data_IF_262103156164
#
_entry.id   IF_262103156164
#
_cell.length_a   1.000
_cell.length_b   1.000
_cell.length_c   1.000
_cell.angle_alpha   90.00
_cell.angle_beta   90.00
_cell.angle_gamma   90.00
#
_symmetry.space_group_name_H-M   'P 1'
#
loop_
_entity.id
_entity.type
_entity.pdbx_description
1 polymer ?
#
# COMPACT_ATOMS: atom_id res chain seq x y z
N UNK A 1 24.06 -23.03 -13.14
CA UNK A 1 24.44 -21.93 -12.44
C UNK A 1 24.71 -20.96 -13.45
N UNK A 2 23.70 -19.94 -13.22
CA UNK A 2 23.95 -18.64 -14.44
C UNK A 2 24.73 -17.57 -13.58
N UNK A 3 26.08 -17.30 -14.23
CA UNK A 3 27.14 -16.63 -13.69
C UNK A 3 26.42 -15.05 -13.56
N UNK A 4 25.85 -14.76 -11.88
CA UNK A 4 25.21 -13.38 -11.24
C UNK A 4 26.47 -12.55 -11.39
N UNK A 5 26.35 -11.43 -12.27
CA UNK A 5 27.26 -10.06 -13.02
C UNK A 5 27.55 -9.39 -11.54
N UNK A 6 28.33 -9.36 -10.87
CA UNK A 6 28.37 -8.79 -9.25
C UNK A 6 28.84 -7.63 -10.16
N UNK A 7 28.68 -7.12 -10.93
CA UNK A 7 28.69 -5.75 -11.92
C UNK A 7 27.94 -4.64 -11.44
N UNK A 8 26.58 -5.15 -11.65
CA UNK A 8 25.13 -4.45 -11.47
C UNK A 8 24.65 -3.65 -9.96
N UNK A 9 25.72 -3.65 -9.03
CA UNK A 9 25.26 -2.84 -7.86
C UNK A 9 26.40 -2.51 -7.27
N UNK A 10 27.20 -1.18 -7.63
CA UNK A 10 28.47 -0.42 -6.50
C UNK A 10 28.37 -0.05 -5.91
N UNK A 11 29.08 -0.09 -4.42
CA UNK A 11 28.62 0.00 -3.05
C UNK A 11 28.32 1.61 -3.24
N UNK A 12 28.10 2.48 -4.37
CA UNK A 12 27.40 3.58 -4.50
C UNK A 12 26.04 3.79 -4.20
N UNK A 13 25.91 2.57 -5.25
CA UNK A 13 24.48 2.61 -5.65
C UNK A 13 23.32 3.15 -4.80
N UNK A 14 22.54 3.71 -4.93
CA UNK A 14 21.39 4.06 -3.09
C UNK A 14 20.45 2.49 -4.24
N UNK A 15 20.05 1.87 -3.00
CA UNK A 15 18.66 0.78 -3.58
C UNK A 15 17.62 0.79 -2.11
N UNK A 16 16.44 0.31 -2.66
CA UNK A 16 15.83 0.12 -2.26
C UNK A 16 15.44 -1.08 -1.64
N UNK A 17 14.85 -1.62 -0.20
CA UNK A 17 14.80 -3.19 0.01
C UNK A 17 13.56 -4.17 -0.41
N UNK A 18 13.91 -5.22 -0.83
CA UNK A 18 12.82 -6.47 -0.84
C UNK A 18 12.83 -6.82 0.68
N UNK A 19 11.26 -6.89 1.18
CA UNK A 19 10.88 -7.83 2.38
C UNK A 19 11.29 -9.13 2.64
N UNK A 20 11.38 -9.85 1.70
CA UNK A 20 11.78 -11.10 1.46
C UNK A 20 12.68 -11.55 0.37
N UNK A 21 13.33 -13.21 0.51
CA UNK A 21 14.47 -12.87 -0.20
C UNK A 21 14.46 -13.60 -2.05
N UNK A 22 14.59 -12.71 -2.84
CA UNK A 22 14.49 -13.15 -4.22
C UNK A 22 15.10 -14.11 -4.99
N UNK A 23 16.05 -15.27 -4.23
CA UNK A 23 17.11 -16.09 -4.86
C UNK A 23 16.67 -16.96 -5.13
N UNK A 24 15.46 -17.94 -5.12
CA UNK A 24 14.83 -19.27 -4.69
C UNK A 24 14.40 -19.63 -5.88
N UNK A 25 14.15 -20.74 -6.28
CA UNK A 25 13.28 -21.11 -7.30
C UNK A 25 12.67 -22.18 -6.87
N UNK A 26 11.39 -22.47 -5.69
CA UNK A 26 10.46 -22.50 -5.41
C UNK A 26 9.44 -22.65 -6.57
N UNK A 27 8.46 -23.69 -6.01
CA UNK A 27 7.04 -23.09 -6.55
C UNK A 27 6.62 -22.15 -7.07
N UNK A 28 6.39 -21.22 -5.74
CA UNK A 28 5.79 -19.89 -5.12
C UNK A 28 7.00 -18.68 -6.27
N UNK A 29 7.87 -19.00 -5.89
CA UNK A 29 8.93 -17.66 -6.24
C UNK A 29 9.06 -17.79 -7.60
N UNK A 30 9.07 -18.61 -8.47
CA UNK A 30 9.05 -18.85 -10.10
C UNK A 30 7.81 -18.41 -10.85
N UNK A 31 6.35 -17.93 -9.80
CA UNK A 31 5.14 -17.67 -10.08
C UNK A 31 5.17 -16.40 -9.32
N UNK A 32 6.14 -15.57 -8.57
CA UNK A 32 6.26 -14.38 -8.38
C UNK A 32 5.53 -14.44 -6.99
N UNK A 33 5.25 -15.33 -6.76
CA UNK A 33 4.85 -15.38 -4.76
C UNK A 33 5.82 -15.50 -3.45
N UNK A 34 6.67 -14.54 -3.95
CA UNK A 34 8.31 -14.78 -3.33
C UNK A 34 7.81 -14.57 -1.32
N UNK A 35 6.55 -14.01 -1.15
CA UNK A 35 6.21 -14.02 0.31
C UNK A 35 5.74 -15.50 0.62
N UNK A 36 5.62 -16.09 -0.11
CA UNK A 36 5.13 -17.64 0.09
C UNK A 36 6.49 -18.78 0.13
N UNK A 37 7.76 -18.01 -0.10
CA UNK A 37 8.87 -18.85 -0.90
C UNK A 37 9.29 -20.26 0.20
N UNK A 38 9.03 -21.34 0.17
CA UNK A 38 9.25 -22.17 0.91
C UNK A 38 9.99 -22.59 2.19
N UNK A 39 11.37 -21.61 1.38
CA UNK A 39 12.89 -21.74 2.08
C UNK A 39 13.21 -20.77 2.75
N UNK A 40 12.60 -19.34 2.67
CA UNK A 40 12.63 -18.08 2.71
C UNK A 40 11.12 -17.24 3.48
N UNK A 41 10.61 -17.89 4.00
CA UNK A 41 9.07 -17.62 4.74
C UNK A 41 9.27 -17.01 5.87
N UNK A 42 10.17 -16.04 5.97
CA UNK A 42 10.64 -14.86 6.69
C UNK A 42 10.81 -13.26 6.58
N UNK A 43 10.47 -12.30 7.27
CA UNK A 43 10.61 -11.25 6.62
C UNK A 43 11.17 -10.11 7.96
N UNK A 44 12.42 -9.63 7.93
CA UNK A 44 13.11 -8.57 8.50
C UNK A 44 12.21 -7.40 8.76
N UNK A 45 12.25 -7.47 10.07
CA UNK A 45 11.45 -6.79 11.05
C UNK A 45 10.25 -7.15 11.49
N UNK A 46 9.75 -8.55 10.97
CA UNK A 46 8.67 -9.11 11.82
C UNK A 46 9.32 -10.67 12.45
N UNK A 47 9.95 -11.62 11.54
CA UNK A 47 10.38 -12.73 11.72
C UNK A 47 11.65 -12.27 11.96
N UNK A 48 12.47 -11.44 12.06
CA UNK A 48 14.10 -11.43 12.24
C UNK A 48 14.53 -9.72 12.20
N UNK A 49 15.35 -9.33 12.90
CA UNK A 49 16.02 -8.18 13.14
C UNK A 49 15.88 -7.38 11.89
N UNK A 50 15.49 -6.19 11.80
CA UNK A 50 14.66 -4.98 10.86
C UNK A 50 15.78 -4.19 10.81
N UNK A 51 15.20 -2.94 10.17
CA UNK A 51 15.95 -1.96 9.30
C UNK A 51 16.44 -0.81 10.51
N UNK A 52 15.91 -0.51 11.63
CA UNK A 52 16.19 0.58 12.43
C UNK A 52 17.45 -0.20 13.16
N UNK A 53 18.16 0.40 12.20
CA UNK A 53 19.60 -0.13 12.32
C UNK A 53 20.54 1.40 11.25
N UNK A 54 22.08 1.24 12.09
CA UNK A 54 23.17 2.20 11.15
C UNK A 54 23.44 1.11 10.04
N UNK A 55 23.57 0.06 10.55
CA UNK A 55 23.93 -1.78 8.77
C UNK A 55 23.26 -2.40 8.67
N UNK A 56 23.07 -2.86 7.72
CA UNK A 56 22.26 -4.24 7.62
C UNK A 56 22.70 -5.24 6.74
N UNK A 57 23.05 -6.47 6.80
CA UNK A 57 23.85 -7.44 5.84
C UNK A 57 22.08 -7.82 5.04
N UNK A 58 22.93 -7.82 3.49
CA UNK A 58 21.45 -8.11 2.68
C UNK A 58 21.91 -9.15 2.05
N UNK A 59 21.20 -9.95 1.17
CA UNK A 59 21.69 -10.62 -0.14
C UNK A 59 20.85 -9.82 -1.51
N UNK A 60 22.02 -9.56 -2.25
CA UNK A 60 21.78 -8.67 -3.36
C UNK A 60 20.71 -8.90 -3.85
N UNK A 61 20.23 -9.88 -4.50
CA UNK A 61 18.92 -10.18 -5.17
C UNK A 61 17.98 -9.58 -4.15
N UNK A 62 17.70 -9.18 -3.07
CA UNK A 62 16.66 -8.46 -2.46
C UNK A 62 16.84 -6.94 -2.75
N UNK A 63 17.96 -6.14 -3.54
CA UNK A 63 18.48 -5.30 -3.32
C UNK A 63 17.87 -4.41 -4.96
N UNK A 64 17.12 -3.58 -4.90
CA UNK A 64 16.51 -2.61 -5.99
C UNK A 64 17.29 -1.71 -6.06
N UNK A 65 18.00 -1.29 -7.37
CA UNK A 65 18.85 0.01 -7.67
C UNK A 65 17.52 0.90 -7.67
N UNK A 66 17.62 2.13 -7.00
CA UNK A 66 17.28 3.24 -6.83
C UNK A 66 17.77 4.62 -7.58
N UNK A 67 16.95 5.48 -8.66
CA UNK A 67 17.65 6.34 -9.51
C UNK A 67 18.46 7.58 -8.60
N UNK A 68 19.93 8.39 -9.03
CA UNK A 68 19.98 9.37 -8.59
C UNK A 68 18.82 10.89 -8.12
N UNK A 69 17.44 10.48 -9.02
CA UNK A 69 17.04 11.75 -8.56
C UNK A 69 15.91 11.31 -7.31
N UNK A 70 15.36 10.17 -6.93
CA UNK A 70 14.86 9.47 -6.05
C UNK A 70 15.63 9.95 -4.47
N UNK A 71 14.96 11.00 -3.72
CA UNK A 71 15.91 11.16 -2.34
C UNK A 71 15.85 9.70 -1.18
N UNK A 72 16.56 9.73 -0.13
CA UNK A 72 16.20 8.34 0.29
C UNK A 72 15.31 8.47 1.20
N UNK A 73 14.40 9.67 1.65
CA UNK A 73 13.41 9.83 2.10
C UNK A 73 11.82 9.06 1.12
N UNK A 74 12.03 9.52 -0.31
CA UNK A 74 11.01 8.82 -0.94
C UNK A 74 11.76 7.55 -1.49
N UNK A 75 12.73 7.06 -1.24
CA UNK A 75 13.21 5.68 -1.25
C UNK A 75 12.39 4.47 -0.18
N UNK A 76 12.52 5.53 1.13
CA UNK A 76 12.08 4.57 2.05
C UNK A 76 10.45 4.56 1.82
N UNK A 77 10.13 5.10 1.15
CA UNK A 77 8.44 4.62 1.14
C UNK A 77 7.80 3.57 -0.09
N UNK A 78 9.20 3.44 -1.17
CA UNK A 78 8.72 2.69 -2.58
C UNK A 78 7.94 1.35 -1.87
N UNK A 79 8.08 0.79 -0.65
CA UNK A 79 7.62 -0.85 -0.34
C UNK A 79 5.90 -0.94 -0.47
N UNK A 80 5.30 0.26 -0.10
CA UNK A 80 4.06 0.09 0.00
C UNK A 80 3.49 0.76 -1.05
N UNK A 81 4.07 1.18 -2.17
CA UNK A 81 3.29 1.53 -3.41
C UNK A 81 3.78 0.20 -4.20
N UNK A 82 4.11 -1.11 -4.22
CA UNK A 82 4.40 -1.97 -4.98
C UNK A 82 3.48 -2.81 -4.39
N UNK A 83 2.83 -2.55 -3.65
CA UNK A 83 1.18 -3.07 -3.03
C UNK A 83 0.28 -2.64 -3.24
N UNK A 84 0.11 -1.36 -3.32
CA UNK A 84 -0.74 -0.70 -4.31
C UNK A 84 -0.70 -0.94 -5.86
N UNK A 85 0.22 -0.82 -6.36
CA UNK A 85 0.29 -1.32 -7.61
C UNK A 85 -0.25 -2.61 -7.97
N UNK A 86 0.26 -3.70 -7.42
CA UNK A 86 -0.36 -5.24 -7.33
C UNK A 86 -1.60 -4.98 -7.08
N UNK A 87 -2.30 -4.58 -6.14
CA UNK A 87 -3.68 -4.60 -6.00
C UNK A 87 -4.15 -4.46 -7.37
N UNK A 88 -4.01 -3.11 -7.96
CA UNK A 88 -4.87 -2.63 -9.52
C UNK A 88 -4.31 -3.65 -10.10
N UNK A 89 -3.22 -4.23 -10.76
CA UNK A 89 -2.81 -5.57 -11.06
C UNK A 89 -3.74 -6.79 -11.31
N UNK A 90 -4.10 -6.84 -10.42
CA UNK A 90 -5.05 -8.30 -9.50
C UNK A 90 -6.54 -7.17 -9.80
N UNK A 91 -6.85 -6.48 -9.63
CA UNK A 91 -8.45 -6.00 -9.57
C UNK A 91 -8.78 -5.49 -10.87
N UNK A 92 -7.58 -5.06 -12.20
CA UNK A 92 -7.82 -5.24 -13.64
C UNK A 92 -8.85 -3.52 -14.03
N UNK A 93 -9.12 -2.49 -13.26
CA UNK A 93 -9.73 -1.66 -13.77
C UNK A 93 -9.79 -1.69 -15.05
N UNK A 94 -11.27 -0.85 -15.05
CA UNK A 94 -11.57 -0.27 -16.29
C UNK A 94 -11.48 1.22 -16.63
N UNK A 95 -11.21 2.10 -17.54
CA UNK A 95 -11.18 3.84 -17.27
C UNK A 95 -12.57 3.92 -16.63
N UNK A 96 -12.30 4.98 -15.68
CA UNK A 96 -13.62 5.55 -15.42
C UNK A 96 -14.38 4.61 -14.28
N UNK A 97 -13.82 3.54 -13.95
CA UNK A 97 -14.21 2.79 -12.87
C UNK A 97 -14.59 3.57 -11.68
N UNK A 98 -15.53 3.43 -11.22
CA UNK A 98 -15.52 3.96 -9.67
C UNK A 98 -14.40 2.66 -8.48
N UNK A 99 -13.52 3.52 -7.60
CA UNK A 99 -13.03 2.96 -6.83
C UNK A 99 -13.10 3.58 -5.11
N UNK A 100 -14.07 2.93 -4.74
CA UNK A 100 -14.19 3.31 -3.08
C UNK A 100 -13.32 2.89 -2.80
N UNK A 101 -12.48 3.43 -1.78
CA UNK A 101 -11.01 3.79 -0.57
C UNK A 101 -11.58 4.05 1.00
N UNK A 102 -11.51 2.73 1.50
CA UNK A 102 -12.09 2.91 2.63
C UNK A 102 -10.57 2.93 3.81
N UNK A 103 -10.60 4.03 4.50
CA UNK A 103 -9.55 4.30 5.40
C UNK A 103 -8.12 4.95 4.46
N UNK A 104 -7.70 5.86 4.76
CA UNK A 104 -6.99 6.98 3.91
C UNK A 104 -5.59 7.11 5.09
N UNK A 105 -5.47 6.08 5.82
CA UNK A 105 -3.48 6.07 5.76
C UNK A 105 -2.71 6.09 4.78
N UNK A 106 -1.46 5.59 5.19
CA UNK A 106 -0.47 5.42 4.14
C UNK A 106 -1.29 4.70 2.95
N UNK A 107 -1.47 3.36 3.08
CA UNK A 107 -1.45 2.29 2.23
C UNK A 107 -2.64 2.95 1.20
N UNK A 108 -3.95 3.12 2.03
CA UNK A 108 -5.34 4.23 1.29
C UNK A 108 -4.65 5.01 0.90
N UNK A 109 -3.85 6.27 1.09
CA UNK A 109 -3.76 7.28 0.60
C UNK A 109 -3.04 7.13 -0.77
N UNK A 110 -1.96 5.87 -1.23
CA UNK A 110 -1.33 5.45 -1.84
C UNK A 110 -2.52 4.72 -3.16
N UNK A 111 -2.96 3.54 -2.54
CA UNK A 111 -4.26 3.44 -3.53
C UNK A 111 -4.77 4.07 -4.58
N UNK A 112 -5.43 5.32 -3.56
CA UNK A 112 -5.90 6.66 -3.91
C UNK A 112 -5.30 7.17 -5.46
N UNK A 113 -3.66 7.66 -5.20
CA UNK A 113 -2.85 7.65 -6.38
C UNK A 113 -2.74 6.45 -7.42
N UNK A 114 -2.89 5.72 -7.38
CA UNK A 114 -3.01 4.17 -8.20
C UNK A 114 -3.68 4.26 -9.01
N UNK A 115 -4.86 4.61 -7.91
CA UNK A 115 -6.50 4.41 -8.65
C UNK A 115 -6.60 5.47 -10.21
N UNK A 116 -6.05 6.81 -9.25
CA UNK A 116 -5.99 8.00 -10.30
C UNK A 116 -5.19 7.53 -11.67
N UNK A 117 -4.19 7.10 -11.50
CA UNK A 117 -3.09 6.52 -12.71
C UNK A 117 -3.87 5.61 -13.63
N UNK A 118 -4.58 4.96 -12.80
CA UNK A 118 -5.11 3.79 -13.54
C UNK A 118 -6.62 4.54 -14.23
N UNK A 119 -6.67 5.55 -14.36
CA UNK A 119 -7.90 6.07 -14.74
C UNK A 119 -9.30 6.07 -14.35
N UNK A 120 -9.06 5.33 -12.92
CA UNK A 120 -10.39 5.84 -12.27
C UNK A 120 -11.05 6.50 -11.80
N UNK A 121 -12.49 6.67 -10.85
CA UNK A 121 -12.74 7.57 -10.16
C UNK A 121 -12.47 6.91 -8.92
N UNK A 122 -12.38 7.86 -7.75
CA UNK A 122 -11.94 7.41 -6.76
C UNK A 122 -12.86 8.06 -5.39
N UNK A 123 -13.71 7.50 -4.86
CA UNK A 123 -14.41 7.70 -3.64
C UNK A 123 -13.37 7.63 -2.20
N UNK A 124 -12.90 8.72 -1.39
CA UNK A 124 -11.83 8.03 -0.09
C UNK A 124 -12.49 8.51 1.06
N UNK A 125 -12.68 7.59 1.64
CA UNK A 125 -13.93 7.62 2.89
C UNK A 125 -12.74 7.15 3.97
N UNK A 126 -12.52 8.28 5.15
CA UNK A 126 -11.58 8.19 6.15
C UNK A 126 -12.65 9.03 7.19
N UNK A 127 -12.26 9.11 8.49
CA UNK A 127 -12.98 9.60 9.58
C UNK A 127 -12.11 10.58 10.36
N UNK A 128 -11.07 11.33 9.53
CA UNK A 128 -9.69 11.96 9.79
C UNK A 128 -9.42 12.95 8.58
N UNK A 129 -10.36 14.28 8.67
CA UNK A 129 -10.12 15.11 8.21
C UNK A 129 -8.90 15.52 7.21
N UNK A 130 -7.74 16.00 8.27
CA UNK A 130 -6.43 15.46 7.64
C UNK A 130 -6.21 14.49 6.54
N UNK A 131 -6.47 13.53 6.45
CA UNK A 131 -6.62 12.30 6.06
C UNK A 131 -7.00 12.51 4.38
N UNK A 132 -8.20 13.16 4.89
CA UNK A 132 -9.10 12.95 3.28
C UNK A 132 -8.59 14.38 2.79
N UNK A 133 -8.13 15.41 3.46
CA UNK A 133 -7.78 16.50 2.63
C UNK A 133 -6.47 16.02 1.68
N UNK A 134 -5.28 14.92 1.72
CA UNK A 134 -4.47 14.61 1.63
C UNK A 134 -4.82 13.51 0.37
N UNK A 135 -5.93 12.82 0.23
CA UNK A 135 -6.86 11.99 -0.36
C UNK A 135 -7.31 13.01 -1.54
N UNK A 136 -7.81 14.26 -1.19
CA UNK A 136 -8.05 15.34 -1.94
C UNK A 136 -7.08 15.70 -3.14
N UNK A 137 -5.95 16.26 -2.19
CA UNK A 137 -4.72 16.74 -3.04
C UNK A 137 -3.78 15.23 -3.92
N UNK A 138 -4.18 14.34 -3.47
CA UNK A 138 -3.67 13.06 -4.06
C UNK A 138 -4.45 12.31 -5.18
N UNK A 139 -6.16 13.57 -5.93
CA UNK A 139 -6.73 13.43 -6.79
C UNK A 139 -8.19 12.53 -6.46
N UNK A 140 -8.32 12.52 -5.41
CA UNK A 140 -9.95 11.64 -5.34
C UNK A 140 -10.64 12.27 -5.40
N UNK A 141 -12.19 11.81 -6.38
CA UNK A 141 -12.71 12.90 -6.78
C UNK A 141 -14.02 13.20 -5.71
N UNK A 142 -14.20 12.49 -4.74
CA UNK A 142 -15.09 13.16 -4.14
C UNK A 142 -14.70 12.40 -2.50
N UNK A 143 -15.17 13.03 -1.73
CA UNK A 143 -14.73 12.45 -0.23
C UNK A 143 -15.36 12.44 0.47
N UNK A 144 -15.86 11.35 1.71
CA UNK A 144 -16.72 10.37 2.19
C UNK A 144 -16.25 10.77 3.92
N UNK A 145 -16.55 11.68 4.95
CA UNK A 145 -16.60 11.45 6.31
C UNK A 145 -17.35 10.65 7.21
N UNK A 146 -16.69 9.26 7.72
CA UNK A 146 -17.28 8.20 8.59
C UNK A 146 -18.26 8.57 9.45
N UNK A 147 -17.23 9.89 10.22
CA UNK A 147 -17.88 9.71 11.61
C UNK A 147 -19.60 10.34 11.25
N UNK A 148 -19.75 11.19 10.35
CA UNK A 148 -20.81 12.07 10.04
C UNK A 148 -21.79 11.59 9.23
N UNK A 149 -21.43 10.52 8.27
CA UNK A 149 -22.16 9.84 7.22
C UNK A 149 -21.92 8.12 6.91
N UNK A 150 -23.41 7.84 6.75
CA UNK A 150 -23.41 6.39 6.52
C UNK A 150 -22.83 6.59 4.82
N UNK A 151 -21.84 5.51 4.99
CA UNK A 151 -20.91 5.57 3.95
C UNK A 151 -21.20 4.30 2.92
N UNK A 152 -22.69 3.95 2.72
CA UNK A 152 -23.36 3.04 1.68
C UNK A 152 -24.18 3.43 0.86
N UNK A 153 -24.97 4.68 2.15
CA UNK A 153 -25.55 6.06 1.76
C UNK A 153 -24.74 6.58 0.22
N UNK A 154 -23.74 7.22 0.82
CA UNK A 154 -23.13 8.30 0.30
C UNK A 154 -22.64 7.52 -1.31
N UNK A 155 -21.95 6.64 -1.06
CA UNK A 155 -21.76 5.70 -2.28
C UNK A 155 -22.62 5.53 -3.37
N UNK A 156 -23.61 5.26 -3.36
CA UNK A 156 -25.10 4.87 -3.64
C UNK A 156 -25.26 6.06 -4.14
N UNK A 157 -25.28 7.27 -3.49
CA UNK A 157 -26.05 8.66 -4.61
C UNK A 157 -24.41 8.82 -5.49
N UNK A 158 -23.03 8.84 -5.04
CA UNK A 158 -22.13 9.17 -6.16
C UNK A 158 -22.50 8.04 -7.32
N UNK A 159 -21.85 6.99 -7.18
CA UNK A 159 -22.12 5.96 -7.88
C UNK A 159 -22.89 4.80 -8.58
N UNK A 160 -24.67 5.52 -7.94
CA UNK A 160 -25.91 5.09 -8.01
C UNK A 160 -25.68 3.07 -7.67
N UNK A 161 -24.89 2.68 -8.58
CA UNK A 161 -24.97 0.78 -8.03
C UNK A 161 -23.93 0.73 -7.21
N UNK A 162 -23.69 1.18 -6.84
CA UNK A 162 -21.87 1.18 -6.02
C UNK A 162 -20.44 1.34 -6.56
N UNK A 163 -19.73 0.84 -5.93
CA UNK A 163 -18.61 1.36 -6.98
C UNK A 163 -18.24 0.01 -7.47
N UNK A 164 -17.39 -0.49 -8.82
CA UNK A 164 -17.51 -1.31 -9.33
C UNK A 164 -15.81 -1.81 -8.58
N UNK A 165 -14.60 -1.42 -7.89
CA UNK A 165 -13.86 -1.97 -7.02
C UNK A 165 -14.17 -1.34 -5.56
N UNK A 166 -13.98 -2.10 -4.49
CA UNK A 166 -13.82 -1.57 -3.11
C UNK A 166 -12.40 -1.61 -2.10
N UNK A 167 -11.98 -0.83 -2.14
CA UNK A 167 -10.42 -1.32 -1.14
C UNK A 167 -10.71 -1.20 0.46
N UNK A 168 -10.66 -2.19 0.98
CA UNK A 168 -10.88 -1.85 2.36
C UNK A 168 -8.85 -2.13 2.91
N UNK A 169 -8.66 -0.33 3.58
CA UNK A 169 -7.30 -0.22 3.81
C UNK A 169 -6.83 0.42 5.15
N UNK A 170 -8.33 0.02 6.12
CA UNK A 170 -8.66 0.42 7.50
C UNK A 170 -7.94 -0.95 8.27
N UNK A 171 -8.74 -1.62 8.23
CA UNK A 171 -9.00 -3.33 8.97
C UNK A 171 -9.66 -3.07 9.98
N UNK A 172 -10.42 -2.05 10.24
CA UNK A 172 -11.88 -2.01 11.17
C UNK A 172 -12.94 -3.50 10.68
N UNK A 173 -13.03 -3.70 11.55
CA UNK A 173 -14.24 -4.61 11.43
C UNK A 173 -15.38 -4.10 10.63
N UNK A 174 -15.77 -2.83 11.09
CA UNK A 174 -17.16 -1.85 10.91
C UNK A 174 -16.61 -1.79 9.56
N UNK A 175 -15.61 -1.76 8.68
CA UNK A 175 -15.57 -1.09 7.72
C UNK A 175 -15.58 -2.08 6.67
N UNK A 176 -15.11 -3.20 6.87
CA UNK A 176 -15.17 -4.67 6.09
C UNK A 176 -16.37 -5.51 6.06
N UNK A 177 -17.22 -5.18 6.94
CA UNK A 177 -18.91 -5.38 7.23
C UNK A 177 -19.56 -4.33 6.13
N UNK A 178 -19.05 -3.38 5.75
CA UNK A 178 -19.50 -2.47 4.73
C UNK A 178 -19.64 -3.03 3.42
N UNK A 179 -18.40 -3.60 3.26
CA UNK A 179 -17.52 -3.43 1.46
C UNK A 179 -18.69 -4.09 1.06
N UNK A 180 -19.61 -5.47 1.44
CA UNK A 180 -20.79 -6.02 0.68
C UNK A 180 -21.37 -5.09 0.09
N UNK A 181 -22.23 -3.82 1.05
CA UNK A 181 -22.92 -3.20 0.38
C UNK A 181 -22.28 -1.92 -0.06
N UNK A 182 -20.90 -1.90 -0.67
CA UNK A 182 -20.63 -0.81 -1.33
C UNK A 182 -20.51 -1.01 -2.53
N UNK A 183 -19.88 -2.77 -2.75
CA UNK A 183 -19.55 -2.82 -4.05
C UNK A 183 -20.68 -2.83 -4.98
N UNK A 184 -20.78 -2.42 -5.98
CA UNK A 184 -21.94 -2.80 -7.07
C UNK A 184 -21.91 -4.50 -7.40
N UNK A 185 -22.92 -5.30 -8.04
CA UNK A 185 -22.98 -6.54 -8.62
C UNK A 185 -22.18 -7.07 -9.57
N UNK A 186 -21.38 -8.44 -9.28
CA UNK A 186 -20.28 -8.31 -10.07
C UNK A 186 -18.85 -7.50 -9.90
N UNK A 187 -19.15 -6.42 -8.82
CA UNK A 187 -17.39 -5.47 -8.96
C UNK A 187 -16.57 -6.57 -8.34
N UNK A 188 -15.71 -6.29 -7.67
CA UNK A 188 -14.62 -6.69 -6.78
C UNK A 188 -14.45 -5.91 -5.45
N UNK A 189 -13.90 -6.61 -4.74
CA UNK A 189 -13.26 -6.30 -3.34
C UNK A 189 -11.98 -6.71 -3.03
N UNK A 190 -10.96 -5.93 -2.33
CA UNK A 190 -9.71 -5.60 -2.24
C UNK A 190 -9.78 -5.58 -0.58
N UNK A 191 -9.94 -6.66 0.35
CA UNK A 191 -9.11 -6.44 1.50
C UNK A 191 -7.69 -6.64 1.82
N UNK A 192 -7.36 -5.54 2.35
CA UNK A 192 -5.82 -5.01 2.51
C UNK A 192 -5.47 -4.92 4.15
N UNK A 193 -6.47 -4.10 4.79
CA UNK A 193 -6.41 -3.81 6.51
C UNK A 193 -6.49 -5.85 6.67
N UNK A 194 -5.73 -5.94 8.10
CA UNK A 194 -5.95 -6.70 8.83
C UNK A 194 -6.63 -6.77 9.65
N UNK A 195 -7.95 -7.68 9.53
CA UNK A 195 -9.08 -7.74 10.44
C UNK A 195 -8.71 -9.17 11.14
N UNK A 196 -9.96 -9.22 12.28
CA UNK A 196 -10.22 -10.46 12.49
C UNK A 196 -11.56 -11.03 12.96
N UNK A 197 -12.17 -12.03 12.25
CA UNK A 197 -14.11 -11.90 12.33
C UNK A 197 -14.60 -12.81 10.63
N UNK A 198 -15.47 -11.95 10.82
CA UNK A 198 -16.17 -12.78 9.56
C UNK A 198 -16.97 -11.55 8.77
N UNK A 199 -17.14 -11.71 6.76
CA UNK A 199 -17.70 -11.04 6.38
C UNK A 199 -18.79 -11.42 6.03
N UNK A 200 -19.95 -10.78 5.96
CA UNK A 200 -21.59 -11.24 5.77
C UNK A 200 -21.57 -11.04 4.33
N UNK A 201 -21.51 -11.42 3.72
CA UNK A 201 -21.68 -11.42 1.82
C UNK A 201 -23.07 -11.20 1.46
N UNK A 202 -24.10 -11.20 2.21
CA UNK A 202 -25.44 -10.76 2.13
C UNK A 202 -25.92 -10.19 0.87
N UNK A 203 -25.36 -9.13 0.73
CA UNK A 203 -25.50 -8.30 -0.33
C UNK A 203 -24.59 -8.02 -1.77
N UNK A 204 -23.59 -8.68 -1.81
CA UNK A 204 -22.76 -8.47 -2.60
C UNK A 204 -22.77 -9.10 -4.12
N UNK A 205 -23.72 -9.82 -4.18
CA UNK A 205 -24.49 -10.82 -5.61
C UNK A 205 -22.78 -11.50 -6.16
N UNK A 206 -22.77 -11.60 -7.08
CA UNK A 206 -21.05 -11.86 -7.53
C UNK A 206 -19.68 -11.50 -7.37
N UNK A 207 -20.13 -10.38 -6.60
CA UNK A 207 -18.86 -9.59 -6.41
C UNK A 207 -17.54 -10.43 -5.92
N UNK A 208 -16.36 -10.11 -6.32
CA UNK A 208 -15.27 -10.64 -6.05
C UNK A 208 -14.41 -10.38 -5.13
N UNK A 209 -14.31 -10.96 -3.89
CA UNK A 209 -13.25 -10.62 -2.65
C UNK A 209 -12.22 -11.65 -2.38
N UNK A 210 -10.90 -10.66 -2.71
CA UNK A 210 -9.89 -11.08 -2.31
C UNK A 210 -8.81 -10.41 -1.54
N UNK A 211 -7.47 -10.88 -0.71
CA UNK A 211 -6.78 -10.18 -0.03
C UNK A 211 -5.55 -10.62 -1.04
N UNK A 212 -4.40 -9.74 -0.86
CA UNK A 212 -3.44 -9.56 -1.25
C UNK A 212 -2.10 -9.06 -0.20
N UNK A 213 -1.04 -9.90 -0.11
CA UNK A 213 0.18 -9.47 0.51
C UNK A 213 1.01 -8.65 -0.01
N UNK A 214 2.32 -8.12 0.58
CA UNK A 214 3.90 -7.94 0.42
C UNK A 214 4.08 -8.12 -1.32
N UNK A 215 4.31 -7.17 -1.98
CA UNK A 215 4.26 -7.93 -3.40
C UNK A 215 5.85 -7.12 -3.86
N UNK A 216 6.74 -8.37 -4.42
CA UNK A 216 8.35 -7.98 -4.72
C UNK A 216 8.56 -7.45 -5.88
N UNK A 217 7.71 -7.98 -7.02
CA UNK A 217 7.81 -7.93 -8.22
C UNK A 217 7.37 -6.61 -8.87
N UNK A 218 6.29 -5.60 -8.12
CA UNK A 218 6.21 -4.57 -8.20
C UNK A 218 6.84 -3.51 -7.67
N UNK A 219 8.04 -3.85 -6.88
CA UNK A 219 9.02 -2.70 -6.69
C UNK A 219 9.36 -1.60 -8.09
N UNK A 220 10.02 -2.74 -9.02
CA UNK A 220 10.27 -1.79 -9.84
C UNK A 220 9.45 -0.65 -10.82
N UNK A 221 8.38 -1.31 -10.69
CA UNK A 221 7.15 -0.25 -11.26
C UNK A 221 6.99 0.94 -9.92
N UNK A 222 6.92 0.55 -8.93
CA UNK A 222 7.35 1.79 -7.86
C UNK A 222 8.17 2.71 -7.52
N UNK A 223 9.30 2.21 -8.01
CA UNK A 223 10.57 2.67 -7.85
C UNK A 223 10.20 3.53 -9.37
N UNK A 224 9.68 2.87 -10.48
CA UNK A 224 9.58 3.94 -11.87
C UNK A 224 8.76 5.45 -11.14
N UNK A 225 7.41 4.99 -11.28
CA UNK A 225 6.72 5.87 -10.24
C UNK A 225 6.57 7.03 -9.64
N UNK A 226 7.70 6.92 -8.74
CA UNK A 226 8.63 8.02 -7.45
C UNK A 226 9.14 8.30 -8.54
N UNK A 227 10.03 7.97 -9.30
CA UNK A 227 11.50 8.44 -9.80
C UNK A 227 10.87 9.29 -11.10
N UNK A 228 9.47 9.11 -11.93
CA UNK A 228 8.74 9.92 -12.72
C UNK A 228 7.55 11.07 -11.88
N UNK A 229 7.91 11.26 -10.39
CA UNK A 229 6.87 11.70 -9.81
C UNK A 229 5.00 11.43 -10.34
N UNK A 230 5.07 10.80 -10.77
CA UNK A 230 3.48 10.21 -10.64
C UNK A 230 3.14 10.05 -9.38
N UNK A 231 3.70 9.21 -8.72
CA UNK A 231 3.03 9.17 -7.17
C UNK A 231 4.30 10.34 -5.76
N UNK A 232 3.50 10.60 -5.35
CA UNK A 232 3.98 11.61 -4.15
C UNK A 232 4.10 10.79 -2.69
N UNK A 233 5.21 10.44 -2.50
CA UNK A 233 5.64 9.53 -1.52
C UNK A 233 5.95 10.83 -0.11
N UNK A 234 6.43 12.19 -0.47
CA UNK A 234 6.64 12.74 -0.08
C UNK A 234 5.83 13.59 1.19
N UNK A 235 4.78 13.93 0.48
CA UNK A 235 3.11 14.61 0.92
C UNK A 235 2.74 13.40 2.26
N UNK A 236 3.45 12.45 1.96
CA UNK A 236 2.51 11.62 3.11
C UNK A 236 3.48 11.32 4.46
N UNK A 237 4.67 11.72 4.53
CA UNK A 237 5.90 11.93 5.47
C UNK A 237 5.29 13.01 6.43
N UNK A 238 4.81 13.07 7.61
CA UNK A 238 4.18 14.01 8.33
C UNK A 238 5.37 13.85 9.72
N UNK A 239 6.27 12.79 9.52
CA UNK A 239 7.24 13.48 10.90
C UNK A 239 8.53 12.38 10.54
N UNK A 240 9.36 13.07 11.18
CA UNK A 240 11.16 12.58 11.19
C UNK A 240 11.72 12.76 12.21
N UNK A 241 12.52 11.40 13.06
CA UNK A 241 12.77 11.03 14.03
C UNK A 241 14.07 10.80 13.27
N UNK A 242 15.41 11.12 14.47
CA UNK A 242 16.79 10.67 14.19
C UNK A 242 16.14 9.10 14.84
N UNK A 243 17.17 7.98 14.62
CA UNK A 243 16.80 6.84 15.26
C UNK A 243 17.70 6.75 16.68
N UNK A 244 18.41 7.77 17.13
CA UNK A 244 18.25 8.23 18.55
C UNK A 244 17.06 8.56 19.27
N UNK A 245 15.74 8.69 18.63
CA UNK A 245 14.80 9.52 19.20
C UNK A 245 13.79 8.45 19.02
N UNK A 246 13.98 6.64 18.78
CA UNK A 246 13.15 5.61 18.05
C UNK A 246 11.67 6.02 19.15
N UNK A 247 12.15 5.84 20.32
CA UNK A 247 11.01 5.70 21.13
C UNK A 247 9.99 6.93 21.18
N UNK A 248 10.31 8.15 21.09
CA UNK A 248 9.33 9.07 20.53
C UNK A 248 8.55 8.83 18.94
N UNK A 249 9.71 8.32 18.18
CA UNK A 249 8.80 7.80 16.80
C UNK A 249 7.51 6.93 16.97
N UNK A 250 7.71 5.88 17.43
CA UNK A 250 6.80 5.01 18.02
C UNK A 250 5.73 5.26 18.31
N UNK A 251 5.85 6.25 19.88
CA UNK A 251 5.17 7.07 20.60
C UNK A 251 4.42 8.01 19.29
N UNK A 252 4.86 8.80 18.53
CA UNK A 252 3.95 9.87 17.64
C UNK A 252 3.55 8.84 16.42
N UNK A 253 4.24 7.48 16.26
CA UNK A 253 2.92 6.56 15.11
C UNK A 253 1.88 6.06 15.72
N UNK A 254 1.97 5.69 16.98
CA UNK A 254 0.70 5.33 17.65
C UNK A 254 -0.38 5.88 18.44
N UNK A 255 -0.01 7.51 18.68
CA UNK A 255 -0.86 8.59 18.77
C UNK A 255 -1.55 9.29 17.60
N UNK A 256 -2.53 8.98 17.34
CA UNK A 256 -3.65 9.54 16.11
C UNK A 256 -3.78 10.70 16.48
N UNK A 257 -3.59 11.58 17.85
CA UNK A 257 -3.84 13.33 17.97
C UNK A 257 -2.91 13.55 17.17
N UNK A 258 -1.56 13.47 17.58
CA UNK A 258 -0.30 13.69 16.40
C UNK A 258 -0.61 13.76 15.20
N UNK A 259 -1.74 13.26 14.52
CA UNK A 259 -2.03 13.42 12.77
C UNK A 259 -1.32 12.21 12.38
N UNK A 260 -0.51 11.55 12.68
CA UNK A 260 0.35 10.65 11.90
C UNK A 260 -0.04 10.08 10.95
N UNK A 261 0.56 10.45 9.41
CA UNK A 261 0.05 9.35 8.19
C UNK A 261 1.82 8.41 7.94
N UNK A 262 3.01 8.66 7.69
CA UNK A 262 3.61 8.32 7.70
C UNK A 262 5.14 8.85 8.40
N UNK A 263 5.34 8.24 9.03
CA UNK A 263 6.74 8.34 10.49
C UNK A 263 7.83 8.05 9.61
N UNK A 264 9.48 8.95 9.62
CA UNK A 264 10.14 8.28 9.19
C UNK A 264 11.55 8.39 10.51
N UNK A 265 12.39 7.20 10.33
CA UNK A 265 13.22 7.33 10.88
C UNK A 265 14.56 7.36 10.36
N UNK A 266 15.39 7.83 10.71
CA UNK A 266 16.49 8.59 9.95
C UNK A 266 17.83 8.03 10.62
N UNK A 267 19.12 7.22 10.09
CA UNK A 267 19.77 7.41 10.85
C UNK A 267 21.02 8.43 11.36
#
# INVERSE_FOLDING_TARGET
>A
MRNINLAAIHPTVKTVRFLAERWCKCYFCQRGLQTYCERYSWFMGIDKDGFFAETVAMHRASLIPVPDGVSDLEAAVIEPIALAVRVFDLLKPAVCDWVTVIGQGPIGLLITQVAKLKGCRVVAADMWSNRLDLARKFGADEIVNVQGEKLDRKVGEITKHGSDIVVEASGSVSAVQQTPRLVRKAGKVALLGEFEGRVDFGRAGDALFFATYLSPIEYPTAVKLVAEKLVDVKSLVTHRFRISDFENALRTASNLNEKPVKVIVTA
#
